data_IF_321521047003
#
_entry.id   IF_321521047003
#
_cell.length_a   1.000
_cell.length_b   1.000
_cell.length_c   1.000
_cell.angle_alpha   90.00
_cell.angle_beta   90.00
_cell.angle_gamma   90.00
#
_symmetry.space_group_name_H-M   'P 1'
#
loop_
_entity.id
_entity.type
_entity.pdbx_description
1 polymer ?
#
# COMPACT_ATOMS: atom_id res chain seq x y z
N UNK A 1 3.25 -16.74 -2.39
CA UNK A 1 1.66 -17.13 -1.69
C UNK A 1 0.81 -16.15 -1.54
N UNK A 2 -0.06 -16.68 -1.39
CA UNK A 2 -1.58 -15.66 -1.90
C UNK A 2 -1.49 -14.56 -0.71
N UNK A 3 -1.72 -12.81 -1.04
CA UNK A 3 -1.57 -12.20 -0.06
C UNK A 3 -2.72 -11.43 0.09
N UNK A 4 -3.00 -11.06 1.64
CA UNK A 4 -4.33 -10.37 2.26
C UNK A 4 -4.07 -9.07 1.43
N UNK A 5 -5.37 -8.48 1.23
CA UNK A 5 -5.68 -7.27 0.73
C UNK A 5 -6.82 -6.65 1.62
N UNK A 6 -6.04 -5.07 2.14
CA UNK A 6 -6.93 -4.25 2.27
C UNK A 6 -7.29 -2.80 1.40
N UNK A 7 -8.75 -2.70 1.38
CA UNK A 7 -8.99 -1.18 0.87
C UNK A 7 -9.48 -0.53 1.72
N UNK A 8 -9.56 0.94 1.51
CA UNK A 8 -10.67 1.88 2.14
C UNK A 8 -10.79 3.19 2.01
N UNK A 9 -11.78 3.61 2.09
CA UNK A 9 -11.75 5.47 2.25
C UNK A 9 -11.51 6.31 3.13
N UNK A 10 -11.18 7.75 2.97
CA UNK A 10 -11.12 8.66 4.93
C UNK A 10 -12.97 8.66 5.29
N UNK A 11 -13.71 7.64 5.08
CA UNK A 11 -14.87 7.75 5.35
C UNK A 11 -15.48 5.78 5.10
N UNK A 12 -15.97 5.55 5.77
CA UNK A 12 -16.92 4.40 5.82
C UNK A 12 -16.87 3.33 4.86
N UNK A 13 -15.85 2.98 3.96
CA UNK A 13 -15.79 1.57 3.44
C UNK A 13 -14.65 0.92 3.20
N UNK A 14 -14.21 -0.14 4.20
CA UNK A 14 -13.28 -1.01 4.02
C UNK A 14 -13.70 -2.26 4.23
N UNK A 15 -12.80 -2.79 3.14
CA UNK A 15 -13.16 -4.26 2.99
C UNK A 15 -11.55 -5.30 3.12
N UNK A 16 -11.67 -6.27 3.85
CA UNK A 16 -10.46 -6.90 4.34
C UNK A 16 -10.54 -8.31 3.65
N UNK A 17 -10.03 -8.63 2.64
CA UNK A 17 -9.94 -10.11 2.21
C UNK A 17 -8.44 -10.97 1.84
N UNK A 18 -8.94 -12.04 1.98
CA UNK A 18 -7.56 -13.24 2.24
C UNK A 18 -7.89 -13.58 0.66
N UNK A 19 -6.72 -14.14 -0.16
CA UNK A 19 -6.62 -15.14 -1.45
C UNK A 19 -6.14 -16.35 -0.68
N UNK A 20 -6.04 -17.61 -1.68
CA UNK A 20 -6.38 -18.95 -1.53
C UNK A 20 -7.88 -19.30 -0.79
N UNK A 21 -8.05 -20.32 -0.48
CA UNK A 21 -9.18 -22.04 -0.36
C UNK A 21 -9.48 -21.25 0.76
N UNK A 22 -8.92 -20.60 2.35
CA UNK A 22 -8.98 -20.28 3.48
C UNK A 22 -7.94 -19.28 4.07
N UNK A 23 -8.49 -18.43 5.15
CA UNK A 23 -7.71 -17.62 5.68
C UNK A 23 -5.69 -18.21 6.15
N UNK A 24 -5.83 -19.50 6.54
CA UNK A 24 -4.66 -20.16 6.36
C UNK A 24 -3.69 -20.53 5.15
N UNK A 25 -4.00 -20.35 4.07
CA UNK A 25 -3.04 -20.35 2.91
C UNK A 25 -2.55 -18.87 2.59
N UNK A 26 -2.90 -17.84 3.58
CA UNK A 26 -1.40 -17.18 3.72
C UNK A 26 -1.30 -16.42 5.17
N UNK A 27 -0.45 -16.24 5.34
CA UNK A 27 0.66 -15.55 6.46
C UNK A 27 -0.95 -15.22 7.67
N UNK A 28 -1.17 -15.16 8.62
CA UNK A 28 -2.26 -14.95 9.48
C UNK A 28 -1.91 -13.35 9.91
N UNK A 29 -0.63 -13.57 9.79
CA UNK A 29 -0.20 -11.97 10.24
C UNK A 29 -0.96 -10.86 9.20
N UNK A 30 -0.31 -11.17 8.18
CA UNK A 30 -0.47 -10.20 6.92
C UNK A 30 -1.45 -9.69 7.06
N UNK A 31 -2.79 -9.80 7.56
CA UNK A 31 -4.13 -8.64 7.83
C UNK A 31 -3.68 -7.85 8.32
N UNK A 32 -2.91 -7.84 9.43
CA UNK A 32 -2.45 -6.96 9.95
C UNK A 32 -1.78 -5.75 9.21
N UNK A 33 -0.87 -6.70 8.55
CA UNK A 33 0.37 -5.46 7.93
C UNK A 33 0.08 -4.68 6.84
N UNK A 34 -1.22 -5.71 6.12
CA UNK A 34 -1.97 -4.99 4.71
C UNK A 34 -2.90 -3.57 5.35
N UNK A 35 -3.42 -3.93 6.26
CA UNK A 35 -3.98 -3.12 6.94
C UNK A 35 -3.43 -1.39 7.47
N UNK A 36 -2.20 -1.60 7.99
CA UNK A 36 -1.21 -0.51 7.94
C UNK A 36 -0.78 -0.37 6.75
N UNK A 37 -0.33 -0.72 6.03
CA UNK A 37 -0.03 -0.56 4.56
C UNK A 37 -0.86 0.28 3.47
N UNK A 38 -2.38 0.04 3.78
CA UNK A 38 -3.71 0.64 3.26
C UNK A 38 -3.81 1.91 3.97
N UNK A 39 -3.24 2.07 5.31
CA UNK A 39 -3.19 3.00 6.25
C UNK A 39 -2.64 3.87 5.85
N UNK A 40 -1.16 3.68 5.32
CA UNK A 40 0.35 4.61 5.69
C UNK A 40 -0.15 5.10 3.58
N UNK A 41 -0.60 4.70 3.10
CA UNK A 41 -0.60 4.88 1.47
C UNK A 41 -1.85 6.26 1.68
N UNK A 42 -2.81 5.87 2.74
CA UNK A 42 -4.13 6.84 2.45
C UNK A 42 -3.80 7.82 3.73
N UNK A 43 -2.97 8.16 4.64
CA UNK A 43 -2.76 9.32 5.31
C UNK A 43 -1.62 10.17 5.40
N UNK A 44 -1.14 9.77 4.05
CA UNK A 44 0.39 10.40 3.57
C UNK A 44 0.87 10.59 1.72
N UNK A 45 -0.76 10.07 1.49
CA UNK A 45 -1.00 11.04 0.03
C UNK A 45 -2.18 12.03 0.20
N UNK A 46 -2.15 12.86 -0.64
CA UNK A 46 -3.17 14.13 -0.66
C UNK A 46 -3.78 14.61 -2.31
N UNK A 47 -4.77 14.88 -2.59
CA UNK A 47 -5.28 15.07 -3.66
C UNK A 47 -4.46 15.54 -5.04
N UNK A 48 -3.28 16.22 -4.79
CA UNK A 48 -2.72 16.18 -5.48
C UNK A 48 -1.23 15.58 -5.54
N UNK A 49 -1.01 14.61 -4.26
CA UNK A 49 0.38 13.73 -4.72
C UNK A 49 0.22 12.40 -3.52
N UNK A 50 0.71 11.76 -4.93
CA UNK A 50 0.87 10.59 -4.12
C UNK A 50 2.33 9.74 -3.22
N UNK A 51 2.44 9.04 -2.49
CA UNK A 51 3.28 8.71 -1.64
C UNK A 51 3.14 6.42 -1.47
N UNK A 52 3.62 5.72 -2.30
CA UNK A 52 3.31 4.80 -1.75
C UNK A 52 4.38 4.12 -0.52
N UNK A 53 4.02 3.16 0.22
CA UNK A 53 4.56 2.47 1.31
C UNK A 53 6.13 2.16 1.01
N UNK A 54 6.05 1.78 -0.10
CA UNK A 54 7.65 1.89 -0.51
C UNK A 54 8.60 2.88 -0.53
N UNK A 55 8.25 4.18 -1.04
CA UNK A 55 8.44 5.10 -1.20
C UNK A 55 9.08 5.90 0.32
N UNK A 56 8.55 5.17 1.68
CA UNK A 56 9.25 5.59 2.80
C UNK A 56 9.74 4.90 3.08
N UNK A 57 10.65 3.92 2.65
CA UNK A 57 11.50 2.76 3.24
C UNK A 57 13.08 3.70 3.41
N UNK A 58 13.09 4.04 2.34
CA UNK A 58 14.53 5.19 2.49
C UNK A 58 14.98 6.38 3.93
N UNK A 59 13.31 6.74 3.80
CA UNK A 59 13.94 7.95 4.95
C UNK A 59 13.45 7.74 6.24
N UNK A 60 13.15 6.51 6.31
CA UNK A 60 13.67 5.90 7.86
C UNK A 60 14.06 4.73 8.04
N UNK A 61 15.50 4.67 7.17
CA UNK A 61 16.44 3.86 7.70
C UNK A 61 17.74 4.65 8.81
N UNK A 62 18.12 4.07 9.37
CA UNK A 62 19.14 4.70 10.49
C UNK A 62 19.88 5.88 9.61
N UNK A 63 19.98 6.96 10.04
CA UNK A 63 20.56 7.85 9.33
C UNK A 63 19.88 8.76 7.86
N UNK A 64 18.71 8.21 8.20
CA UNK A 64 17.43 9.02 7.21
C UNK A 64 16.74 9.98 8.34
N UNK A 65 15.89 10.82 7.21
CA UNK A 65 15.44 12.55 7.87
C UNK A 65 14.39 12.04 8.99
N UNK A 66 13.89 10.96 8.82
CA UNK A 66 12.68 10.65 9.45
C UNK A 66 12.36 9.18 9.93
N UNK A 67 13.81 8.86 10.29
CA UNK A 67 13.94 7.93 11.58
C UNK A 67 13.44 7.58 12.57
N UNK A 68 12.62 6.96 12.51
CA UNK A 68 11.43 6.55 13.90
C UNK A 68 10.02 6.45 13.17
N UNK A 69 9.84 7.08 12.02
CA UNK A 69 8.40 7.17 11.19
C UNK A 69 7.26 6.45 11.87
N UNK A 70 7.38 5.23 11.32
CA UNK A 70 6.98 3.85 11.71
C UNK A 70 5.95 3.69 12.99
N UNK A 71 6.72 4.53 14.51
CA UNK A 71 5.86 4.41 15.79
C UNK A 71 5.69 5.67 16.18
N UNK A 72 5.53 6.72 15.09
CA UNK A 72 4.74 7.76 15.01
C UNK A 72 3.28 7.76 15.45
N UNK A 73 2.56 6.15 14.39
CA UNK A 73 1.10 6.32 14.76
C UNK A 73 0.83 4.88 15.03
N UNK A 74 0.66 4.63 16.29
CA UNK A 74 0.31 3.11 17.20
C UNK A 74 -1.13 2.64 16.42
N UNK A 75 -0.34 1.52 16.20
CA UNK A 75 -1.75 0.22 15.69
C UNK A 75 -2.70 0.14 17.29
N UNK A 76 -3.88 0.22 16.81
CA UNK A 76 -5.12 0.07 17.82
C UNK A 76 -5.74 -1.76 17.93
N UNK A 77 -4.74 -2.08 18.82
CA UNK A 77 -4.50 -3.43 19.33
C UNK A 77 -6.67 -3.57 19.44
N UNK A 78 -6.85 -3.08 20.11
CA UNK A 78 -8.14 -3.47 20.14
C UNK A 78 -9.19 -3.77 18.98
N UNK A 79 -9.27 -3.07 18.01
CA UNK A 79 -9.57 -2.95 16.60
C UNK A 79 -8.82 -4.11 15.67
N UNK A 80 -7.50 -4.49 16.08
CA UNK A 80 -6.57 -5.35 14.69
C UNK A 80 -7.04 -6.71 15.31
N UNK A 81 -7.30 -7.41 16.54
CA UNK A 81 -7.54 -8.91 17.06
C UNK A 81 -9.17 -8.80 17.80
N UNK A 82 -9.97 -8.15 16.74
CA UNK A 82 -11.37 -7.95 17.16
C UNK A 82 -11.82 -9.17 16.41
N UNK A 83 -12.88 -9.69 17.37
CA UNK A 83 -13.95 -10.81 16.51
C UNK A 83 -13.21 -12.15 16.96
N UNK A 84 -13.84 -13.59 16.53
CA UNK A 84 -12.83 -14.41 16.25
C UNK A 84 -12.03 -14.66 14.89
N UNK A 85 -10.58 -15.40 15.20
CA UNK A 85 -10.16 -15.47 13.77
C UNK A 85 -11.01 -16.47 12.60
N UNK A 86 -11.47 -16.85 12.81
CA UNK A 86 -13.10 -16.98 11.92
C UNK A 86 -13.52 -16.33 11.20
N UNK A 87 -13.73 -15.04 11.91
CA UNK A 87 -14.18 -13.84 10.93
C UNK A 87 -13.25 -13.19 10.05
N UNK A 88 -12.24 -13.07 10.19
CA UNK A 88 -10.91 -12.00 9.46
C UNK A 88 -10.90 -12.90 7.79
N UNK A 89 -10.87 -11.23 7.61
CA UNK A 89 -10.96 -11.69 5.61
C UNK A 89 -11.77 -11.90 5.28
N UNK A 90 -13.35 -11.87 5.58
CA UNK A 90 -14.04 -12.09 5.34
C UNK A 90 -15.26 -10.72 4.05
N UNK A 91 -14.25 -9.60 4.03
CA UNK A 91 -14.76 -8.94 3.37
C UNK A 91 -14.67 -7.41 4.19
N UNK A 92 -16.20 -6.72 3.80
CA UNK A 92 -16.90 -5.71 4.54
C UNK A 92 -17.04 -6.32 5.99
N UNK A 93 -17.39 -7.70 6.18
CA UNK A 93 -17.95 -8.30 7.34
C UNK A 93 -16.83 -9.01 8.50
N UNK A 94 -15.61 -8.71 7.96
CA UNK A 94 -13.89 -8.71 8.64
C UNK A 94 -14.22 -7.68 9.96
N UNK A 95 -14.12 -7.95 11.21
CA UNK A 95 -14.38 -7.24 12.15
C UNK A 95 -13.61 -6.02 12.33
N UNK A 96 -12.66 -6.12 11.35
CA UNK A 96 -11.71 -4.48 11.30
C UNK A 96 -12.14 -3.96 10.05
N UNK A 97 -12.66 -3.96 9.61
CA UNK A 97 -13.56 -3.36 8.30
C UNK A 97 -14.75 -2.49 9.38
N UNK A 98 -14.13 -1.05 8.59
CA UNK A 98 -15.05 0.15 9.17
C UNK A 98 -14.42 0.69 10.36
N UNK A 99 -13.30 0.14 10.88
CA UNK A 99 -12.46 0.92 11.97
C UNK A 99 -11.23 1.38 11.37
N UNK A 100 -10.86 2.39 12.55
CA UNK A 100 -9.50 3.03 12.20
C UNK A 100 -8.22 1.91 13.17
N UNK A 101 -7.55 1.20 12.04
CA UNK A 101 -7.04 -0.05 12.63
C UNK A 101 -5.52 1.15 12.99
N UNK A 102 -5.21 2.21 12.49
CA UNK A 102 -4.12 2.79 12.76
C UNK A 102 -2.55 2.04 12.25
N UNK A 103 -1.54 2.52 12.96
CA UNK A 103 -0.20 1.84 11.88
C UNK A 103 0.41 2.67 10.80
N UNK A 104 1.62 2.44 11.25
CA UNK A 104 2.50 2.69 9.67
C UNK A 104 3.33 1.40 9.27
N UNK A 105 3.94 1.28 7.82
CA UNK A 105 3.87 0.25 7.12
C UNK A 105 4.98 1.39 5.81
N UNK A 106 6.04 0.95 6.23
CA UNK A 106 7.45 1.38 5.75
C UNK A 106 8.01 0.76 4.76
N UNK A 107 7.66 -0.42 3.97
CA UNK A 107 8.01 -0.94 2.98
C UNK A 107 6.77 -1.72 1.98
N UNK A 108 7.14 -1.68 1.02
CA UNK A 108 6.03 -2.20 -0.43
C UNK A 108 4.91 -3.15 -0.15
N UNK A 109 3.80 -2.62 -1.14
CA UNK A 109 2.75 -3.05 -1.02
C UNK A 109 1.28 -1.97 -0.26
N UNK A 110 1.53 -1.21 -0.55
CA UNK A 110 0.92 -0.01 -0.25
C UNK A 110 0.47 1.22 -0.73
N UNK A 111 -0.20 1.59 -1.81
CA UNK A 111 -1.12 2.41 -2.53
C UNK A 111 -2.21 2.80 -2.21
N UNK A 112 -1.66 4.87 -2.79
CA UNK A 112 -3.28 5.23 -2.31
C UNK A 112 -4.04 5.03 -3.81
N UNK A 113 -5.53 5.43 -4.05
CA UNK A 113 -6.50 5.00 -4.57
C UNK A 113 -7.36 6.43 -4.69
N UNK A 114 -7.12 6.73 -6.10
CA UNK A 114 -7.76 7.75 -6.76
C UNK A 114 -8.44 7.83 -7.99
N UNK A 115 -9.74 8.07 -7.83
CA UNK A 115 -11.05 7.96 -8.96
C UNK A 115 -10.30 9.34 -10.28
N UNK A 116 -11.10 8.69 -10.88
CA UNK A 116 -11.15 9.74 -12.13
C UNK A 116 -11.12 11.23 -12.35
N UNK A 117 -11.40 12.17 -11.18
CA UNK A 117 -11.30 13.53 -10.99
C UNK A 117 -10.38 13.62 -10.25
N UNK A 118 -9.59 12.77 -9.51
CA UNK A 118 -8.12 12.90 -9.12
C UNK A 118 -8.84 13.08 -7.55
N UNK A 119 -9.94 12.73 -6.55
CA UNK A 119 -10.00 12.62 -5.47
C UNK A 119 -9.92 11.39 -5.12
N UNK A 120 -9.28 11.89 -3.62
CA UNK A 120 -8.23 10.66 -2.85
C UNK A 120 -9.59 10.06 -2.15
N UNK A 121 -9.45 8.39 -2.83
CA UNK A 121 -10.85 7.45 -2.45
C UNK A 121 -10.25 7.14 -1.28
N UNK A 122 -8.66 6.63 -1.06
CA UNK A 122 -8.47 5.92 0.08
C UNK A 122 -7.23 5.47 -0.11
N UNK A 123 -6.81 3.89 0.22
CA UNK A 123 -5.73 3.32 0.15
C UNK A 123 -6.10 2.22 0.11
N UNK A 124 -5.08 0.74 -0.68
CA UNK A 124 -4.85 -0.49 -0.40
C UNK A 124 -3.08 -0.60 0.01
N UNK A 125 -3.95 -1.62 0.16
CA UNK A 125 -2.69 -2.68 0.81
C UNK A 125 -2.51 -4.17 1.13
N UNK A 126 -1.87 -4.19 0.53
CA UNK A 126 -1.16 -5.98 -0.22
C UNK A 126 -0.23 -6.41 0.85
N UNK A 127 0.01 -7.37 1.87
CA UNK A 127 0.99 -8.57 2.58
C UNK A 127 0.90 -9.81 2.22
N UNK A 128 1.95 -10.82 2.21
CA UNK A 128 1.92 -12.04 1.84
C UNK A 128 2.98 -12.84 1.46
N UNK A 129 3.76 -12.09 0.60
CA UNK A 129 5.15 -12.11 -0.18
C UNK A 129 6.25 -11.04 -0.16
N UNK A 130 7.31 -11.25 -0.28
CA UNK A 130 7.96 -9.95 -0.63
C UNK A 130 7.16 -9.13 -0.85
N UNK A 131 8.07 -7.64 -0.37
CA UNK A 131 7.94 -6.30 -0.65
C UNK A 131 7.23 -5.64 -1.73
N UNK A 132 8.18 -6.83 -2.89
CA UNK A 132 7.97 -6.12 -4.28
C UNK A 132 6.87 -6.84 -4.94
N UNK A 133 6.74 -8.06 -4.56
CA UNK A 133 5.79 -9.14 -4.82
C UNK A 133 4.65 -8.27 -4.11
N UNK A 134 4.28 -7.90 -3.47
CA UNK A 134 3.16 -7.20 -2.29
C UNK A 134 3.05 -6.08 -3.70
N UNK A 135 4.06 -5.03 -3.92
CA UNK A 135 3.93 -3.87 -4.46
C UNK A 135 3.26 -4.07 -5.68
N UNK A 136 3.57 -5.25 -6.80
CA UNK A 136 3.27 -5.61 -7.83
C UNK A 136 2.08 -5.85 -8.00
N UNK A 137 1.50 -6.65 -7.26
CA UNK A 137 -0.08 -6.79 -6.59
C UNK A 137 -0.90 -5.70 -6.41
N UNK A 138 -0.05 -5.08 -5.39
CA UNK A 138 -1.41 -3.64 -5.23
C UNK A 138 -1.30 -2.50 -6.32
N UNK A 139 -0.10 -2.53 -7.07
CA UNK A 139 -0.03 -1.74 -8.11
C UNK A 139 -1.00 -2.47 -9.38
N UNK A 140 -1.02 -3.92 -10.04
CA UNK A 140 -2.05 -4.50 -10.61
C UNK A 140 -3.06 -4.66 -10.19
N UNK A 141 -3.52 -4.59 -9.18
CA UNK A 141 -5.17 -4.63 -8.54
C UNK A 141 -5.49 -3.21 -8.35
N UNK A 142 -4.75 -1.99 -8.26
CA UNK A 142 -5.25 -0.42 -8.02
C UNK A 142 -5.51 -0.13 -10.10
N UNK A 143 -4.77 -0.65 -10.65
CA UNK A 143 -5.00 -0.59 -12.14
C UNK A 143 -6.02 -1.03 -12.52
N UNK A 144 -6.82 -2.37 -12.34
CA UNK A 144 -7.97 -2.93 -12.69
C UNK A 144 -8.53 -2.65 -11.94
N UNK A 145 -8.77 -2.02 -10.91
CA UNK A 145 -10.30 -1.27 -10.15
C UNK A 145 -10.40 0.20 -11.02
N UNK A 146 -9.28 0.65 -11.76
CA UNK A 146 -9.72 2.06 -12.38
C UNK A 146 -9.56 3.22 -11.10
N UNK A 147 -8.59 2.96 -10.35
CA UNK A 147 -8.13 3.78 -9.27
C UNK A 147 -6.71 3.91 -9.08
N UNK A 148 -6.05 4.22 -10.51
CA UNK A 148 -4.87 4.70 -10.29
C UNK A 148 -4.85 6.09 -11.26
N UNK A 149 -5.66 6.70 -11.02
CA UNK A 149 -5.50 8.65 -11.33
C UNK A 149 -4.59 9.23 -11.03
N UNK A 150 -3.61 8.86 -10.55
CA UNK A 150 -2.09 9.18 -9.77
C UNK A 150 -2.20 10.97 -10.59
N UNK A 151 -2.22 12.07 -9.72
CA UNK A 151 -2.24 13.25 -9.87
C UNK A 151 -0.69 13.47 -9.76
N UNK A 152 0.38 13.64 -9.32
CA UNK A 152 1.58 13.20 -9.03
C UNK A 152 2.48 12.37 -8.01
N UNK A 153 3.33 12.23 -7.68
CA UNK A 153 4.09 11.68 -6.34
C UNK A 153 5.24 11.75 -6.65
N UNK A 154 6.06 11.15 -5.33
CA UNK A 154 7.54 10.71 -5.46
C UNK A 154 8.14 9.85 -6.64
N UNK A 155 9.14 9.70 -6.81
CA UNK A 155 9.88 9.12 -8.35
C UNK A 155 9.64 10.14 -9.29
N UNK A 156 10.89 9.62 -10.18
CA UNK A 156 10.63 10.34 -11.69
C UNK A 156 10.25 10.18 -12.73
N UNK A 157 9.96 11.45 -13.39
CA UNK A 157 9.02 11.17 -14.99
C UNK A 157 7.47 10.89 -15.08
N UNK A 158 7.59 9.68 -15.64
CA UNK A 158 5.97 8.98 -14.73
C UNK A 158 5.97 7.79 -14.13
N UNK A 159 6.67 8.06 -13.57
CA UNK A 159 6.86 6.93 -12.41
C UNK A 159 6.72 7.05 -11.42
N UNK A 160 5.60 7.80 -11.14
CA UNK A 160 4.60 8.42 -9.88
C UNK A 160 4.51 7.60 -8.62
N UNK A 161 4.82 6.90 -7.64
CA UNK A 161 4.27 6.62 -5.97
C UNK A 161 5.37 4.86 -6.66
N UNK A 162 5.41 4.29 -7.40
CA UNK A 162 6.32 3.06 -7.61
C UNK A 162 7.70 3.16 -7.10
N UNK A 163 7.65 1.54 -6.40
CA UNK A 163 8.82 1.41 -6.05
C UNK A 163 10.28 1.88 -6.86
N UNK A 164 10.85 2.27 -5.74
CA UNK A 164 12.33 3.27 -6.06
C UNK A 164 13.14 2.19 -5.93
N UNK A 165 14.52 1.62 -6.49
CA UNK A 165 16.14 1.13 -5.97
C UNK A 165 17.07 2.22 -6.19
N UNK A 166 18.01 2.11 -5.43
CA UNK A 166 19.00 2.72 -5.69
C UNK A 166 20.04 4.50 -5.81
N UNK A 167 18.10 4.94 -5.04
CA UNK A 167 18.47 6.46 -5.00
C UNK A 167 19.64 6.97 -4.10
N UNK A 168 19.75 8.40 -4.43
CA UNK A 168 20.60 8.98 -2.97
C UNK A 168 20.18 10.54 -3.21
N UNK A 169 20.50 11.00 -1.96
CA UNK A 169 19.78 12.40 -1.47
C UNK A 169 18.52 12.30 -1.02
N UNK A 170 17.48 13.00 -1.28
CA UNK A 170 16.16 13.50 -0.69
C UNK A 170 15.34 11.73 -1.97
N UNK A 171 15.82 11.62 -2.20
CA UNK A 171 15.63 10.51 -4.08
C UNK A 171 16.18 9.07 -2.70
N UNK A 172 17.00 9.13 -1.57
CA UNK A 172 17.30 8.02 -0.63
C UNK A 172 15.98 6.88 0.01
N UNK A 173 15.06 7.54 -0.45
CA UNK A 173 13.31 6.87 -0.70
C UNK A 173 13.83 5.38 -1.23
N UNK A 174 14.54 4.94 -1.37
CA UNK A 174 15.00 3.33 -2.17
C UNK A 174 14.96 2.61 -1.53
N UNK A 175 13.77 1.26 -1.95
CA UNK A 175 13.41 -0.09 -1.37
C UNK A 175 14.74 -0.69 -1.73
N UNK A 176 15.13 -1.90 -0.80
CA UNK A 176 16.45 -2.49 -1.24
C UNK A 176 15.51 -3.77 -2.63
N UNK A 177 16.34 -3.90 -3.59
CA UNK A 177 16.05 -4.81 -4.19
C UNK A 177 15.75 -6.04 -3.44
N UNK A 178 14.18 -7.07 -3.70
CA UNK A 178 13.86 -8.08 -3.84
C UNK A 178 15.13 -9.20 -4.65
N UNK A 179 14.15 -10.18 -5.43
CA UNK A 179 14.91 -10.97 -6.27
C UNK A 179 14.86 -9.80 -7.40
N UNK A 180 16.02 -10.09 -8.66
CA UNK A 180 15.79 -10.32 -9.91
C UNK A 180 14.48 -10.09 -10.77
N UNK A 181 13.73 -10.85 -10.55
CA UNK A 181 12.97 -11.10 -11.32
C UNK A 181 11.64 -9.93 -11.25
N UNK A 182 11.08 -9.55 -9.67
CA UNK A 182 10.02 -8.97 -9.09
C UNK A 182 10.96 -7.31 -9.18
N UNK A 183 12.08 -7.09 -9.35
CA UNK A 183 13.02 -5.83 -9.15
C UNK A 183 12.41 -5.64 -10.84
N UNK A 184 12.69 -6.37 -12.13
CA UNK A 184 12.60 -5.80 -13.39
C UNK A 184 11.38 -5.58 -13.25
N UNK A 185 10.22 -6.90 -12.95
CA UNK A 185 8.43 -6.53 -12.93
C UNK A 185 8.54 -4.77 -12.32
N UNK A 186 9.05 -4.74 -11.23
CA UNK A 186 8.49 -3.34 -10.41
C UNK A 186 8.40 -2.30 -11.37
N UNK A 187 10.13 -1.74 -12.10
CA UNK A 187 10.60 -1.44 -12.77
C UNK A 187 9.36 -0.99 -14.40
N UNK A 188 9.04 -2.11 -14.81
CA UNK A 188 8.44 -2.25 -15.94
C UNK A 188 6.38 -1.74 -15.20
N UNK A 189 5.76 -2.10 -14.39
CA UNK A 189 5.17 -1.48 -14.17
C UNK A 189 4.20 -0.37 -14.76
N UNK A 190 5.33 0.98 -14.50
CA UNK A 190 4.73 2.14 -15.25
C UNK A 190 4.24 2.02 -17.06
N UNK A 191 5.15 1.20 -17.49
CA UNK A 191 4.45 0.83 -18.97
C UNK A 191 3.66 -0.39 -19.12
N UNK A 192 3.65 -1.69 -18.85
CA UNK A 192 2.92 -2.41 -18.48
C UNK A 192 1.22 -2.68 -18.11
N UNK A 193 1.37 -1.58 -16.89
CA UNK A 193 0.66 -1.03 -16.36
C UNK A 193 0.05 0.80 -15.87
N UNK A 194 0.29 1.37 -17.10
CA UNK A 194 0.46 2.85 -16.92
C UNK A 194 -0.60 3.47 -15.84
N UNK A 195 -0.14 4.32 -14.85
CA UNK A 195 -0.97 5.07 -14.28
C UNK A 195 -1.97 6.04 -15.07
N UNK A 196 -3.04 6.38 -14.60
CA UNK A 196 -4.28 7.32 -15.68
C UNK A 196 -4.16 8.84 -15.45
N UNK A 197 -4.26 9.70 -16.35
CA UNK A 197 -4.31 10.86 -16.26
C UNK A 197 -5.72 11.59 -15.44
N UNK A 198 -5.74 12.36 -14.35
CA UNK A 198 -6.82 12.68 -14.31
C UNK A 198 -7.16 14.38 -15.22
N UNK A 199 -8.27 14.32 -15.53
CA UNK A 199 -8.79 15.23 -16.29
C UNK A 199 -8.48 17.13 -15.75
N UNK A 200 -7.97 17.48 -17.27
CA UNK A 200 -8.23 18.84 -16.62
C UNK A 200 -8.99 19.37 -15.48
N UNK A 201 -9.51 20.27 -14.95
CA UNK A 201 -10.62 20.99 -14.12
C UNK A 201 -10.91 22.18 -14.92
#
# INVERSE_FOLDING_TARGET
MPPAICHGPLADSQSIVFSGDNRGDQWPGSRIIAAQKATTANSFSLPGFAMSTANFYGLVQPGGSAFGFQESMPINTAVVYLGPASDWGKGEKDPMANQRSGGINVFGGGLALYDETGTLLGGLGVSGDTSCTDHIVSWRLRHELGLDYVPAGMGAGPIKDNMQYGGSGFDAASHPTCDAAATAIVQDLPTTHPIRTVAPK
#
